data_IF_463741488702
#
_entry.id   IF_463741488702
#
_cell.length_a   1.000
_cell.length_b   1.000
_cell.length_c   1.000
_cell.angle_alpha   90.00
_cell.angle_beta   90.00
_cell.angle_gamma   90.00
#
_symmetry.space_group_name_H-M   'P 1'
#
loop_
_entity.id
_entity.type
_entity.pdbx_description
1 polymer ?
#
# COMPACT_ATOMS: atom_id res chain seq x y z
N UNK A 1 -20.99 -29.77 -20.74
CA UNK A 1 -20.16 -30.42 -19.09
C UNK A 1 -18.91 -30.09 -19.82
N UNK A 2 -18.11 -29.41 -19.34
CA UNK A 2 -17.12 -29.08 -19.76
C UNK A 2 -16.21 -30.27 -18.38
N UNK A 3 -15.91 -31.50 -18.88
CA UNK A 3 -15.12 -32.18 -17.24
C UNK A 3 -13.46 -31.33 -17.81
N UNK A 4 -13.05 -30.45 -16.74
CA UNK A 4 -11.52 -30.18 -16.16
C UNK A 4 -11.13 -31.34 -15.55
N UNK A 5 -10.12 -32.20 -16.39
CA UNK A 5 -9.09 -33.33 -15.78
C UNK A 5 -8.60 -32.67 -14.50
N UNK A 6 -8.55 -33.46 -13.56
CA UNK A 6 -7.72 -32.69 -11.94
C UNK A 6 -6.57 -32.43 -12.20
N UNK A 7 -6.25 -31.07 -11.67
CA UNK A 7 -4.60 -30.75 -11.98
C UNK A 7 -3.91 -31.32 -11.58
N UNK A 8 -3.27 -32.25 -12.39
CA UNK A 8 -1.87 -33.12 -12.13
C UNK A 8 -1.05 -32.88 -13.01
N UNK A 9 0.03 -32.44 -12.40
CA UNK A 9 0.97 -31.94 -13.40
C UNK A 9 1.45 -32.70 -15.07
N UNK A 10 1.37 -34.43 -14.61
CA UNK A 10 1.10 -35.05 -16.03
C UNK A 10 0.23 -34.27 -17.03
N UNK A 11 -1.02 -33.97 -16.70
CA UNK A 11 -2.14 -33.90 -17.33
C UNK A 11 -2.00 -32.30 -18.39
N UNK A 12 -1.29 -31.34 -17.25
CA UNK A 12 -0.55 -30.06 -18.04
C UNK A 12 1.04 -30.74 -18.91
N UNK A 13 1.37 -31.48 -18.61
CA UNK A 13 2.54 -32.00 -19.61
C UNK A 13 1.88 -32.30 -21.32
N UNK A 14 0.83 -32.97 -20.70
CA UNK A 14 -0.01 -33.58 -22.27
C UNK A 14 -0.66 -32.35 -22.48
N UNK A 15 -1.40 -31.58 -22.01
CA UNK A 15 -2.36 -30.41 -23.00
C UNK A 15 -1.09 -29.35 -23.26
N UNK A 16 0.23 -29.38 -22.90
CA UNK A 16 1.13 -28.48 -23.43
C UNK A 16 1.72 -29.43 -25.25
N UNK A 17 2.02 -30.25 -25.20
CA UNK A 17 2.18 -31.18 -26.05
C UNK A 17 1.31 -31.69 -27.28
N UNK A 18 0.04 -30.82 -27.08
CA UNK A 18 -0.78 -30.94 -27.47
C UNK A 18 -1.16 -29.12 -28.93
N UNK A 19 -0.65 -29.34 -30.29
CA UNK A 19 0.14 -28.76 -31.11
C UNK A 19 -1.11 -27.18 -31.59
N UNK A 20 -2.60 -27.62 -31.02
CA UNK A 20 -3.20 -26.60 -31.04
C UNK A 20 -3.87 -26.35 -29.66
N UNK A 21 -3.19 -26.40 -28.26
CA UNK A 21 -3.51 -26.32 -27.34
C UNK A 21 -3.32 -24.33 -27.00
N UNK A 22 -4.56 -23.61 -27.43
CA UNK A 22 -4.71 -22.49 -26.87
C UNK A 22 -4.39 -22.18 -25.19
N UNK A 23 -3.23 -21.15 -25.05
CA UNK A 23 -3.05 -20.89 -23.11
C UNK A 23 -4.31 -20.89 -22.79
N UNK A 24 -4.43 -21.67 -21.83
CA UNK A 24 -5.87 -20.81 -20.83
C UNK A 24 -5.12 -20.29 -19.60
N UNK A 25 -5.91 -19.25 -19.36
CA UNK A 25 -5.22 -18.25 -17.96
C UNK A 25 -6.61 -18.72 -17.21
N UNK A 26 -6.25 -19.17 -16.37
CA UNK A 26 -7.40 -18.48 -14.99
C UNK A 26 -7.12 -17.85 -13.89
N UNK A 27 -7.57 -16.42 -13.73
CA UNK A 27 -7.94 -16.05 -12.44
C UNK A 27 -8.57 -16.45 -11.32
N UNK A 28 -7.07 -15.95 -10.31
CA UNK A 28 -7.75 -16.70 -8.64
C UNK A 28 -8.53 -16.22 -8.65
N UNK A 29 -9.56 -16.67 -7.54
CA UNK A 29 -10.61 -15.92 -7.45
C UNK A 29 -10.69 -14.79 -6.57
N UNK A 30 -11.91 -13.82 -6.86
CA UNK A 30 -11.56 -12.70 -5.95
C UNK A 30 -12.55 -13.10 -4.75
N UNK A 31 -12.62 -11.87 -4.14
CA UNK A 31 -13.55 -11.85 -2.76
C UNK A 31 -15.40 -12.24 -2.74
N UNK A 32 -15.65 -12.03 -4.08
CA UNK A 32 -17.29 -12.36 -4.39
C UNK A 32 -17.29 -13.41 -4.83
N UNK A 33 -16.94 -13.99 -5.24
CA UNK A 33 -16.13 -15.16 -5.58
C UNK A 33 -15.96 -16.47 -5.19
N UNK A 34 -15.07 -16.18 -3.84
CA UNK A 34 -15.00 -17.06 -2.42
C UNK A 34 -16.30 -16.73 -1.69
N UNK A 35 -16.89 -15.59 -1.74
CA UNK A 35 -18.11 -15.41 -0.49
C UNK A 35 -19.21 -16.37 -1.29
N UNK A 36 -19.52 -16.13 -2.91
CA UNK A 36 -20.43 -17.06 -3.69
C UNK A 36 -20.25 -18.61 -3.40
N UNK A 37 -18.73 -19.16 -3.06
CA UNK A 37 -18.64 -20.43 -2.83
C UNK A 37 -19.25 -20.67 -1.20
N UNK A 38 -18.54 -19.64 -0.38
CA UNK A 38 -19.28 -19.71 0.91
C UNK A 38 -20.55 -20.52 1.03
N UNK A 39 -21.39 -18.97 0.60
CA UNK A 39 -23.07 -19.40 0.54
C UNK A 39 -23.83 -20.68 -0.21
N UNK A 40 -23.01 -20.97 -1.42
CA UNK A 40 -23.16 -22.74 -1.77
C UNK A 40 -22.43 -23.69 -1.05
N UNK A 41 -21.40 -23.18 -0.21
CA UNK A 41 -20.72 -24.44 0.99
C UNK A 41 -22.11 -24.86 2.05
N UNK A 42 -22.74 -23.42 2.30
CA UNK A 42 -23.52 -23.75 3.39
C UNK A 42 -24.88 -23.10 3.35
N UNK A 43 -25.10 -23.90 2.33
CA UNK A 43 -26.48 -23.53 1.49
C UNK A 43 -27.33 -24.24 2.78
N UNK A 44 -28.53 -23.90 3.11
CA UNK A 44 -29.45 -24.28 3.99
C UNK A 44 -29.39 -24.69 5.54
N UNK A 45 -28.36 -23.65 5.75
CA UNK A 45 -27.58 -22.81 7.44
C UNK A 45 -28.65 -21.53 7.87
N UNK A 46 -28.61 -21.41 9.13
CA UNK A 46 -29.00 -19.84 9.47
C UNK A 46 -28.14 -19.17 9.41
N UNK A 47 -29.12 -17.96 8.74
CA UNK A 47 -28.55 -16.69 8.00
C UNK A 47 -27.03 -16.44 8.96
N UNK A 48 -26.97 -15.97 10.49
CA UNK A 48 -26.45 -16.18 11.23
C UNK A 48 -25.11 -16.86 10.88
N UNK A 49 -25.27 -18.44 10.64
CA UNK A 49 -23.53 -19.43 10.94
C UNK A 49 -23.13 -19.16 9.29
N UNK A 50 -23.93 -18.69 7.94
CA UNK A 50 -23.77 -18.26 6.89
C UNK A 50 -22.42 -16.94 7.35
N UNK A 51 -22.85 -16.31 8.21
CA UNK A 51 -22.29 -14.82 8.42
C UNK A 51 -21.24 -15.24 8.98
N UNK A 52 -21.03 -16.03 9.93
CA UNK A 52 -19.84 -16.85 11.12
C UNK A 52 -19.11 -17.37 10.19
N UNK A 53 -19.02 -17.91 9.14
CA UNK A 53 -18.12 -19.04 8.52
C UNK A 53 -17.96 -18.41 6.97
N UNK A 54 -18.66 -17.27 6.56
CA UNK A 54 -17.95 -16.09 5.86
C UNK A 54 -16.71 -15.31 6.65
N UNK A 55 -17.21 -14.91 7.26
CA UNK A 55 -16.07 -13.78 8.51
C UNK A 55 -14.75 -14.47 8.57
N UNK A 56 -14.83 -15.91 9.11
CA UNK A 56 -13.85 -16.73 9.33
C UNK A 56 -13.14 -16.90 7.72
N UNK A 57 -13.62 -17.13 6.78
CA UNK A 57 -12.92 -17.58 5.70
C UNK A 57 -12.46 -16.08 4.88
N UNK A 58 -13.28 -14.74 5.36
CA UNK A 58 -12.74 -13.23 4.86
C UNK A 58 -11.62 -13.37 5.39
N UNK A 59 -10.82 -13.53 7.07
CA UNK A 59 -9.56 -13.58 7.74
C UNK A 59 -8.67 -14.51 7.37
N UNK A 60 -9.12 -15.38 6.82
CA UNK A 60 -8.11 -16.62 6.44
C UNK A 60 -7.75 -16.17 4.67
N UNK A 61 -8.88 -15.22 4.00
CA UNK A 61 -8.24 -14.76 2.96
C UNK A 61 -7.62 -13.88 2.66
N UNK A 62 -7.82 -13.19 4.14
CA UNK A 62 -6.78 -11.77 4.02
C UNK A 62 -4.64 -11.88 4.67
N UNK A 63 -4.97 -13.11 5.03
CA UNK A 63 -3.53 -13.64 5.28
C UNK A 63 -3.09 -14.44 4.99
N UNK A 64 -3.43 -15.35 3.65
CA UNK A 64 -2.78 -16.03 2.87
C UNK A 64 -3.59 -16.00 1.24
N UNK A 65 -4.22 -15.01 1.15
CA UNK A 65 -4.88 -14.61 -0.29
C UNK A 65 -6.21 -15.75 -0.87
N UNK A 66 -6.94 -15.41 -1.60
CA UNK A 66 -8.21 -16.07 -2.04
C UNK A 66 -7.88 -17.72 -3.00
N UNK A 67 -7.25 -18.04 -1.95
CA UNK A 67 -6.73 -19.66 -2.46
C UNK A 67 -7.38 -20.50 -2.06
N UNK A 68 -8.58 -20.97 -2.41
CA UNK A 68 -9.48 -21.80 -1.98
C UNK A 68 -9.00 -23.26 -1.21
N UNK A 69 -7.91 -24.03 -1.55
CA UNK A 69 -7.08 -24.88 -0.77
C UNK A 69 -7.06 -24.40 0.36
N UNK A 70 -6.40 -23.18 0.55
CA UNK A 70 -5.76 -22.89 2.03
C UNK A 70 -6.64 -22.12 3.18
N UNK A 71 -8.25 -21.61 2.63
CA UNK A 71 -8.80 -20.89 2.95
C UNK A 71 -10.22 -21.59 3.55
N UNK A 72 -10.75 -22.53 3.41
CA UNK A 72 -12.22 -23.32 3.89
C UNK A 72 -11.82 -24.78 4.55
N UNK A 73 -10.34 -24.55 5.34
CA UNK A 73 -10.30 -25.15 6.41
C UNK A 73 -9.10 -24.89 7.53
N UNK A 74 -9.37 -24.56 8.55
CA UNK A 74 -9.27 -23.34 9.22
C UNK A 74 -7.30 -24.48 10.02
N UNK A 75 -7.09 -25.71 9.65
CA UNK A 75 -6.54 -26.51 9.92
C UNK A 75 -4.99 -26.54 8.39
N UNK A 76 -5.65 -26.39 7.65
CA UNK A 76 -4.93 -26.17 6.31
C UNK A 76 -4.43 -24.89 6.29
N UNK A 77 -5.51 -23.74 6.52
CA UNK A 77 -5.03 -22.78 7.10
C UNK A 77 -3.72 -22.22 7.81
N UNK A 78 -3.82 -22.66 8.83
CA UNK A 78 -3.04 -22.54 10.08
C UNK A 78 -1.36 -22.74 9.40
N UNK A 79 -1.33 -24.44 8.59
CA UNK A 79 -0.19 -24.72 8.34
C UNK A 79 0.22 -23.93 6.78
N UNK A 80 -0.79 -23.58 6.25
CA UNK A 80 -0.23 -22.74 5.29
C UNK A 80 0.16 -21.07 5.91
N UNK A 81 -0.43 -20.68 6.54
CA UNK A 81 0.25 -19.27 7.48
C UNK A 81 1.52 -19.68 8.07
N UNK A 82 1.80 -20.82 8.42
CA UNK A 82 3.34 -21.18 8.88
C UNK A 82 4.05 -21.42 7.81
N UNK A 83 3.79 -21.77 6.76
CA UNK A 83 4.59 -21.88 5.40
C UNK A 83 4.92 -20.27 4.92
N UNK A 84 3.48 -19.69 4.80
CA UNK A 84 3.89 -18.23 4.63
C UNK A 84 5.00 -17.17 6.01
N UNK A 85 4.94 -17.71 6.64
CA UNK A 85 5.78 -17.57 8.01
C UNK A 85 7.20 -17.88 7.72
N UNK A 86 7.25 -19.05 7.23
CA UNK A 86 9.07 -19.01 7.55
C UNK A 86 9.44 -18.91 6.13
N UNK A 87 8.81 -18.90 5.04
CA UNK A 87 9.16 -18.57 3.81
C UNK A 87 9.23 -16.70 3.90
N UNK A 88 8.26 -16.16 4.72
CA UNK A 88 9.24 -14.27 5.05
C UNK A 88 10.25 -14.36 6.01
N UNK A 89 10.41 -14.98 7.01
CA UNK A 89 12.00 -15.67 7.28
C UNK A 89 13.32 -15.86 6.43
N UNK A 90 12.54 -16.43 5.71
CA UNK A 90 13.91 -17.35 4.84
C UNK A 90 14.61 -15.77 3.66
N UNK A 91 13.71 -15.08 3.47
CA UNK A 91 13.86 -13.89 2.85
C UNK A 91 14.91 -13.62 2.62
N UNK A 92 16.63 -13.52 1.24
CA UNK A 92 17.53 -13.09 1.70
C UNK A 92 17.58 -11.59 0.70
N UNK A 93 18.77 -10.78 0.87
CA UNK A 93 18.80 -9.68 0.12
C UNK A 93 18.75 -10.27 -1.85
N UNK A 94 19.41 -11.57 -1.81
CA UNK A 94 19.71 -11.79 -3.22
C UNK A 94 18.42 -12.48 -3.95
N UNK A 95 17.46 -12.46 -2.82
CA UNK A 95 15.89 -12.83 -3.44
C UNK A 95 15.09 -12.37 -3.95
N UNK A 96 15.76 -10.93 -3.74
CA UNK A 96 14.79 -10.16 -3.98
C UNK A 96 15.02 -9.21 -5.49
N UNK A 97 16.12 -9.43 -6.56
CA UNK A 97 16.03 -9.88 -7.75
C UNK A 97 15.43 -10.83 -8.37
N UNK A 98 15.24 -11.93 -7.63
CA UNK A 98 14.41 -13.02 -8.43
C UNK A 98 12.89 -13.49 -7.76
N UNK A 99 12.60 -12.99 -7.02
CA UNK A 99 10.79 -12.69 -6.77
C UNK A 99 10.38 -11.27 -7.06
N UNK A 100 10.71 -10.49 -6.88
CA UNK A 100 10.35 -8.70 -6.39
C UNK A 100 10.70 -8.57 -7.70
N UNK A 101 11.42 -8.70 -8.61
CA UNK A 101 12.16 -7.96 -9.81
C UNK A 101 10.80 -7.70 -10.44
N UNK A 102 10.41 -6.82 -10.81
CA UNK A 102 9.13 -6.19 -11.47
C UNK A 102 9.48 -5.63 -13.24
N UNK A 103 9.77 -6.88 -13.29
CA UNK A 103 10.22 -6.79 -15.10
C UNK A 103 11.41 -6.92 -15.45
N UNK A 104 11.82 -8.48 -15.13
CA UNK A 104 12.69 -8.76 -16.07
C UNK A 104 12.21 -9.71 -16.93
N UNK A 105 13.06 -10.59 -17.80
CA UNK A 105 13.07 -11.72 -19.19
C UNK A 105 13.03 -13.01 -18.34
N UNK A 106 13.31 -13.43 -17.33
CA UNK A 106 13.62 -14.35 -16.04
C UNK A 106 12.41 -14.65 -16.47
N UNK A 107 11.82 -15.51 -17.08
CA UNK A 107 10.19 -17.13 -16.61
C UNK A 107 10.65 -17.82 -15.36
N UNK A 108 9.62 -17.28 -14.59
CA UNK A 108 9.05 -18.05 -13.99
C UNK A 108 9.66 -18.77 -12.99
N UNK A 109 10.30 -17.76 -11.70
CA UNK A 109 10.97 -19.01 -10.67
C UNK A 109 10.03 -19.62 -9.87
N UNK A 110 9.83 -21.15 -9.74
CA UNK A 110 8.75 -21.86 -9.23
C UNK A 110 9.52 -22.35 -8.29
N UNK A 111 11.11 -21.75 -8.05
CA UNK A 111 11.34 -22.38 -6.52
C UNK A 111 11.32 -21.59 -5.35
N UNK A 112 11.42 -22.85 -4.32
CA UNK A 112 11.37 -21.96 -2.99
C UNK A 112 11.78 -21.10 -1.92
N UNK A 113 11.31 -19.78 -1.78
CA UNK A 113 9.96 -19.20 -1.22
C UNK A 113 9.02 -18.55 -1.86
N UNK A 114 9.45 -18.48 -3.13
CA UNK A 114 8.51 -17.78 -4.57
C UNK A 114 6.93 -18.04 -4.18
N UNK A 115 6.62 -19.22 -4.50
CA UNK A 115 4.73 -19.66 -4.47
C UNK A 115 4.18 -19.83 -2.91
N UNK A 116 4.70 -19.25 -1.77
CA UNK A 116 4.49 -19.26 -1.21
C UNK A 116 3.97 -17.68 -0.72
N UNK A 117 4.67 -16.71 -1.32
CA UNK A 117 4.09 -15.10 -1.26
C UNK A 117 3.74 -14.30 -2.69
N UNK A 118 4.20 -14.84 -3.27
CA UNK A 118 3.13 -14.14 -4.86
C UNK A 118 2.72 -14.55 -5.69
N UNK A 119 2.06 -14.05 -6.48
CA UNK A 119 0.94 -14.54 -7.33
C UNK A 119 1.49 -14.10 -8.86
N UNK A 120 1.10 -14.61 -10.19
CA UNK A 120 1.42 -13.70 -11.50
C UNK A 120 0.40 -13.11 -11.22
N UNK A 121 0.37 -12.24 -11.89
CA UNK A 121 -0.69 -10.72 -12.76
C UNK A 121 0.02 -10.52 -14.03
N UNK A 122 -1.09 -10.70 -14.90
CA UNK A 122 -1.34 -10.57 -16.38
C UNK A 122 -1.57 -8.74 -16.27
N UNK A 123 -0.62 -8.38 -17.17
CA UNK A 123 -1.22 -6.65 -17.23
C UNK A 123 -0.98 -6.93 -19.05
N UNK A 124 -1.97 -5.47 -19.37
CA UNK A 124 -1.95 -5.26 -20.58
C UNK A 124 -1.49 -3.88 -21.01
N UNK A 125 -0.44 -3.76 -21.72
CA UNK A 125 0.36 -2.52 -21.67
C UNK A 125 -0.30 -1.61 -22.83
N UNK A 126 -0.30 -0.09 -22.90
CA UNK A 126 -1.42 0.57 -23.37
C UNK A 126 -1.02 0.04 -25.32
N UNK A 127 -0.17 -0.22 -25.69
CA UNK A 127 0.58 -0.78 -26.62
C UNK A 127 0.21 -2.15 -27.16
N UNK A 128 -0.77 -2.59 -26.18
CA UNK A 128 -1.71 -4.12 -26.11
C UNK A 128 -0.91 -5.24 -26.19
N UNK A 129 0.52 -4.93 -25.66
CA UNK A 129 1.15 -6.02 -25.29
C UNK A 129 1.27 -6.42 -24.20
N UNK A 130 1.18 -7.87 -24.10
CA UNK A 130 0.73 -8.51 -22.65
C UNK A 130 2.32 -8.98 -21.64
N UNK A 131 2.27 -8.70 -20.49
CA UNK A 131 3.69 -8.75 -19.93
C UNK A 131 2.94 -9.68 -18.42
N UNK A 132 3.83 -10.19 -18.11
CA UNK A 132 3.59 -11.15 -16.46
C UNK A 132 4.72 -10.77 -15.46
N UNK A 133 4.13 -10.56 -14.36
CA UNK A 133 4.30 -9.78 -13.25
C UNK A 133 4.02 -10.41 -12.31
N UNK A 134 5.16 -10.50 -11.02
CA UNK A 134 5.15 -11.04 -9.74
C UNK A 134 4.14 -10.08 -8.90
N UNK A 135 3.28 -10.03 -8.04
CA UNK A 135 3.16 -9.51 -7.45
C UNK A 135 2.44 -10.26 -6.16
N UNK A 136 2.24 -9.70 -4.71
CA UNK A 136 2.04 -10.20 -3.47
C UNK A 136 0.92 -11.07 -3.88
N UNK A 137 0.72 -12.18 -3.21
CA UNK A 137 -0.76 -13.35 -2.80
C UNK A 137 -2.33 -11.99 -2.56
N UNK A 138 -1.51 -11.50 -1.38
CA UNK A 138 -2.88 -10.35 -0.61
C UNK A 138 -1.91 -9.39 0.12
N UNK A 139 -3.09 -8.42 0.44
CA UNK A 139 -1.87 -7.32 0.80
C UNK A 139 -1.12 -7.64 1.74
N UNK A 140 -1.51 -8.40 3.20
CA UNK A 140 -0.80 -8.36 4.25
C UNK A 140 0.40 -8.86 4.09
N UNK A 141 0.54 -10.16 2.98
CA UNK A 141 1.93 -10.34 2.63
C UNK A 141 2.95 -9.54 2.05
N UNK A 142 2.23 -8.79 1.41
CA UNK A 142 2.66 -7.53 0.47
C UNK A 142 3.81 -6.52 1.44
N UNK A 143 2.79 -6.33 2.41
CA UNK A 143 3.28 -5.33 3.77
C UNK A 143 4.48 -6.04 4.29
N UNK A 144 4.06 -7.47 4.73
CA UNK A 144 5.25 -7.77 5.38
C UNK A 144 6.45 -8.37 4.76
N UNK A 145 6.57 -8.18 3.32
CA UNK A 145 7.31 -8.72 2.74
C UNK A 145 8.53 -7.63 2.31
N UNK A 146 7.76 -6.27 2.15
CA UNK A 146 8.24 -4.91 2.06
C UNK A 146 9.00 -4.80 3.29
N UNK A 147 8.50 -5.24 4.78
CA UNK A 147 8.83 -4.75 6.36
C UNK A 147 10.11 -5.94 5.87
N UNK A 148 10.37 -6.69 5.35
CA UNK A 148 11.70 -7.53 5.47
C UNK A 148 12.87 -6.86 4.25
N UNK A 149 12.44 -6.76 3.02
CA UNK A 149 13.39 -6.22 2.08
C UNK A 149 13.71 -4.67 3.17
N UNK A 150 13.01 -4.03 3.26
CA UNK A 150 13.76 -2.72 4.45
C UNK A 150 14.51 -3.39 5.14
N UNK A 151 14.53 -4.52 6.07
CA UNK A 151 15.53 -4.65 6.89
C UNK A 151 16.73 -5.52 6.40
N UNK A 152 16.67 -5.96 4.95
CA UNK A 152 17.72 -6.91 4.58
C UNK A 152 18.48 -5.97 3.70
N UNK A 153 17.93 -5.24 3.12
CA UNK A 153 18.61 -4.07 1.92
C UNK A 153 19.32 -3.08 2.68
N UNK A 154 20.38 -2.51 1.64
CA UNK A 154 21.06 -1.45 2.01
C UNK A 154 19.55 -0.24 0.91
N UNK A 155 20.00 0.45 2.05
CA UNK A 155 18.61 2.16 1.34
C UNK A 155 18.91 2.37 0.39
N UNK A 156 19.97 1.96 -0.39
CA UNK A 156 20.17 2.29 -1.92
C UNK A 156 19.61 1.70 -2.82
N UNK A 157 20.01 0.34 -2.59
CA UNK A 157 19.54 -1.11 -3.30
C UNK A 157 17.93 -1.20 -3.38
N UNK A 158 17.13 -0.78 -2.35
CA UNK A 158 15.90 -0.91 -1.93
C UNK A 158 15.44 0.51 -2.74
N UNK A 159 15.96 1.51 -2.68
CA UNK A 159 15.69 2.52 -3.88
C UNK A 159 15.40 2.11 -5.11
N UNK A 160 16.76 1.27 -5.53
CA UNK A 160 16.66 1.06 -7.02
C UNK A 160 15.58 -0.13 -7.55
N UNK A 161 15.34 -0.53 -6.55
CA UNK A 161 14.09 -1.73 -6.87
C UNK A 161 12.85 -1.17 -7.43
N UNK A 162 12.33 0.32 -6.59
CA UNK A 162 11.69 0.96 -6.35
C UNK A 162 11.42 1.45 -8.32
N UNK A 163 12.75 2.19 -8.77
CA UNK A 163 13.27 2.47 -9.56
C UNK A 163 13.41 2.19 -10.86
N UNK A 164 13.67 0.77 -10.73
CA UNK A 164 14.16 -0.34 -12.08
C UNK A 164 12.86 -1.07 -12.44
N UNK A 165 11.94 -0.75 -11.27
CA UNK A 165 10.36 -1.42 -12.14
C UNK A 165 9.52 -0.17 -13.32
N UNK A 166 9.51 -1.05 -14.53
CA UNK A 166 8.74 -0.26 -15.38
C UNK A 166 7.44 -0.52 -16.40
N UNK A 167 6.90 0.31 -16.88
CA UNK A 167 5.37 0.31 -17.57
C UNK A 167 4.48 0.14 -15.71
N UNK A 168 3.64 -0.04 -16.05
CA UNK A 168 2.68 -0.15 -14.43
C UNK A 168 2.83 -1.11 -13.61
N UNK A 169 3.74 -1.98 -13.79
CA UNK A 169 4.65 -2.45 -12.02
C UNK A 169 5.29 -1.44 -11.76
N UNK A 170 5.23 0.06 -11.84
CA UNK A 170 5.99 1.24 -11.34
C UNK A 170 4.95 1.50 -10.13
N UNK A 171 3.74 1.56 -10.27
CA UNK A 171 2.65 1.99 -9.33
C UNK A 171 2.65 0.79 -8.25
N UNK A 172 2.83 -0.12 -8.44
CA UNK A 172 2.70 -1.48 -7.38
C UNK A 172 4.05 -1.47 -6.71
N UNK A 173 4.93 -1.36 -7.76
CA UNK A 173 6.28 -0.96 -6.51
C UNK A 173 6.55 0.08 -5.89
N UNK A 174 5.87 1.46 -6.24
CA UNK A 174 5.67 2.78 -5.52
C UNK A 174 5.08 2.69 -4.71
N UNK A 175 3.76 1.53 -4.65
CA UNK A 175 2.40 1.89 -3.29
C UNK A 175 2.86 0.41 -2.64
N UNK A 176 3.73 -0.45 -2.81
CA UNK A 176 4.20 -1.71 -1.82
C UNK A 176 5.19 -1.17 -0.95
N UNK A 177 6.51 -0.39 -1.32
CA UNK A 177 7.60 0.15 -1.16
C UNK A 177 7.74 1.35 -1.15
N UNK A 178 7.39 2.26 -1.39
CA UNK A 178 7.48 3.92 -1.38
C UNK A 178 7.16 4.77 -0.40
N UNK A 179 6.40 3.75 0.65
CA UNK A 179 5.91 4.61 2.29
C UNK A 179 7.17 4.21 3.10
N UNK A 180 8.20 3.10 2.79
CA UNK A 180 9.41 2.92 3.66
C UNK A 180 10.58 3.39 3.34
N UNK A 181 10.34 4.43 2.15
CA UNK A 181 11.39 5.53 2.01
C UNK A 181 11.75 6.54 3.15
N UNK A 182 10.72 6.57 3.71
CA UNK A 182 10.56 7.68 4.60
C UNK A 182 11.00 6.89 6.49
N UNK A 183 12.02 5.65 6.18
CA UNK A 183 12.00 5.18 7.87
C UNK A 183 13.72 5.48 7.44
N UNK A 184 14.36 5.81 6.42
CA UNK A 184 16.15 5.72 6.49
C UNK A 184 16.20 7.40 6.47
N UNK A 185 17.28 7.19 7.88
CA UNK A 185 17.20 8.71 7.88
C UNK A 185 18.04 9.71 6.71
N UNK A 186 19.13 8.95 6.60
CA UNK A 186 20.09 9.17 5.39
C UNK A 186 19.51 9.82 4.08
N UNK A 187 18.08 8.96 3.41
CA UNK A 187 17.08 9.35 2.53
C UNK A 187 16.33 10.44 3.12
N UNK A 188 15.61 10.24 4.10
CA UNK A 188 15.10 11.73 4.53
C UNK A 188 15.98 12.94 4.56
N UNK A 189 16.80 12.86 5.09
CA UNK A 189 17.95 14.18 5.33
C UNK A 189 18.33 14.82 3.30
N UNK A 190 17.78 13.43 2.45
CA UNK A 190 18.10 13.74 1.03
C UNK A 190 17.06 14.47 0.52
N UNK A 191 15.94 13.71 1.01
CA UNK A 191 14.58 13.91 0.31
C UNK A 191 13.73 15.52 1.11
N UNK A 192 14.04 16.11 2.26
CA UNK A 192 13.84 17.43 2.74
C UNK A 192 14.59 18.25 1.64
N UNK A 193 16.21 18.10 0.88
CA UNK A 193 16.04 18.76 0.14
C UNK A 193 15.37 19.32 -0.93
N UNK A 194 14.33 18.58 -1.62
CA UNK A 194 14.37 18.03 -2.60
C UNK A 194 12.45 18.39 -2.71
N UNK A 195 11.88 18.62 -1.61
CA UNK A 195 10.55 19.12 -1.11
C UNK A 195 10.47 20.12 -1.47
N UNK A 196 9.39 20.83 -2.26
CA UNK A 196 8.31 21.52 -2.76
C UNK A 196 7.49 22.02 -2.26
N UNK A 197 7.72 23.20 -1.47
CA UNK A 197 6.46 23.60 -1.42
C UNK A 197 5.09 24.37 -1.98
N UNK A 198 3.84 23.14 -2.06
CA UNK A 198 2.83 23.71 -2.38
C UNK A 198 2.12 24.60 -2.14
N UNK A 199 2.53 26.21 -2.46
CA UNK A 199 2.20 27.43 -2.01
C UNK A 199 0.41 27.66 -2.22
N UNK A 200 -0.69 27.64 -1.19
CA UNK A 200 -1.82 27.81 -1.28
C UNK A 200 -1.64 29.82 -1.01
N UNK A 201 -2.75 30.53 -2.08
CA UNK A 201 -2.85 31.95 -2.60
C UNK A 201 -2.76 33.08 -1.54
N UNK A 202 -3.44 32.13 -0.18
CA UNK A 202 -3.93 33.23 1.24
C UNK A 202 -2.06 33.23 1.75
N UNK A 203 -1.55 32.49 1.96
CA UNK A 203 -0.28 32.60 2.72
C UNK A 203 1.16 32.91 2.10
N UNK A 204 1.31 34.08 2.64
CA UNK A 204 2.36 35.06 1.88
C UNK A 204 4.31 34.58 2.20
N UNK A 205 4.22 33.48 2.75
CA UNK A 205 5.41 32.83 3.38
C UNK A 205 5.53 31.54 3.05
N UNK A 206 6.59 31.22 2.27
CA UNK A 206 6.74 29.76 2.33
C UNK A 206 7.29 29.29 4.04
N UNK A 207 6.62 27.86 4.10
CA UNK A 207 6.92 27.26 4.66
C UNK A 207 7.78 26.28 5.25
N UNK A 208 8.76 25.83 5.81
CA UNK A 208 9.66 24.44 5.71
C UNK A 208 8.89 23.72 6.53
N UNK A 209 8.98 22.44 5.57
CA UNK A 209 8.36 20.89 6.00
C UNK A 209 9.32 20.94 7.87
N UNK A 210 8.23 19.89 8.42
CA UNK A 210 8.93 19.81 9.80
C UNK A 210 9.68 18.85 9.64
N UNK A 211 10.21 18.11 8.77
CA UNK A 211 11.09 17.02 7.99
C UNK A 211 12.46 18.45 7.79
N UNK A 212 11.93 19.17 6.74
CA UNK A 212 13.61 20.50 7.11
C UNK A 212 13.84 20.57 8.37
N UNK A 213 12.93 20.91 9.14
CA UNK A 213 13.20 21.38 10.98
C UNK A 213 14.07 20.36 11.62
N UNK A 214 13.34 19.42 11.60
CA UNK A 214 13.85 17.67 11.87
C UNK A 214 13.67 17.04 11.03
N UNK A 215 14.81 16.53 10.82
CA UNK A 215 14.95 15.15 10.05
C UNK A 215 14.93 13.99 10.62
N UNK A 216 15.40 14.10 11.61
CA UNK A 216 15.42 12.79 12.63
C UNK A 216 14.26 12.01 13.14
N UNK A 217 12.98 13.42 13.29
CA UNK A 217 12.06 12.84 13.00
C UNK A 217 10.96 12.15 12.37
N UNK A 218 12.04 11.48 11.36
CA UNK A 218 11.34 10.51 10.49
C UNK A 218 11.12 9.19 11.35
N UNK A 219 10.20 8.24 10.86
CA UNK A 219 9.51 6.79 10.89
C UNK A 219 10.98 5.78 11.54
N UNK A 220 11.10 5.54 12.47
CA UNK A 220 11.68 3.72 12.53
C UNK A 220 11.41 2.42 12.34
N UNK A 221 10.32 2.42 12.57
CA UNK A 221 9.31 1.08 12.56
C UNK A 221 8.12 1.84 11.74
N UNK A 222 7.51 0.10 10.97
CA UNK A 222 5.71 0.65 10.68
C UNK A 222 4.68 -0.40 11.48
N UNK A 223 3.91 0.11 11.59
CA UNK A 223 2.57 -0.39 12.16
C UNK A 223 1.80 -0.42 10.96
N UNK A 224 1.12 -1.71 10.79
CA UNK A 224 0.08 -1.98 9.80
C UNK A 224 -1.46 -1.35 10.81
N UNK A 225 -2.37 -0.71 9.89
CA UNK A 225 -3.70 -0.12 10.43
C UNK A 225 -4.59 -0.99 10.36
N UNK A 226 -5.06 -2.56 11.16
CA UNK A 226 -6.30 -3.05 10.59
C UNK A 226 -7.24 -2.36 9.63
N UNK A 227 -8.38 -3.35 8.85
CA UNK A 227 -9.80 -2.55 8.47
C UNK A 227 -10.80 -2.03 9.70
N UNK A 228 -11.37 -1.41 9.27
CA UNK A 228 -12.19 -0.86 10.74
C UNK A 228 -13.80 -2.12 10.50
N UNK A 229 -14.13 -2.80 9.21
CA UNK A 229 -14.97 -3.16 9.11
C UNK A 229 -14.84 -4.51 9.91
N UNK A 230 -13.68 -4.81 11.18
CA UNK A 230 -13.82 -6.34 11.53
C UNK A 230 -13.28 -5.61 13.19
N UNK A 231 -13.93 -4.63 13.86
CA UNK A 231 -13.39 -3.36 14.80
C UNK A 231 -11.94 -3.67 14.87
N UNK A 232 -11.57 -2.43 15.42
CA UNK A 232 -10.09 -2.21 16.00
C UNK A 232 -9.70 -1.61 17.35
N UNK A 233 -9.26 -2.08 17.79
CA UNK A 233 -8.35 -2.02 19.17
C UNK A 233 -7.45 -0.66 19.02
N UNK A 234 -7.72 0.24 19.88
CA UNK A 234 -7.56 1.49 20.18
C UNK A 234 -5.66 1.34 20.56
N UNK A 235 -5.30 2.07 19.54
CA UNK A 235 -3.57 1.92 20.18
C UNK A 235 -3.30 3.65 20.87
N UNK A 236 -2.49 3.40 21.33
CA UNK A 236 -1.51 4.86 21.89
C UNK A 236 -0.98 5.47 20.57
N UNK A 237 -0.68 6.59 20.84
CA UNK A 237 -0.06 7.36 19.06
C UNK A 237 1.30 7.17 19.65
N UNK A 238 2.28 7.15 18.47
CA UNK A 238 3.43 7.09 18.72
C UNK A 238 4.08 7.91 17.91
N UNK A 239 5.07 8.77 18.80
CA UNK A 239 6.10 9.57 16.85
C UNK A 239 6.91 8.89 17.03
N UNK A 240 7.53 8.99 15.52
CA UNK A 240 8.77 8.13 14.93
C UNK A 240 8.18 6.93 14.37
N UNK A 241 6.73 6.53 13.98
CA UNK A 241 6.15 5.36 13.38
C UNK A 241 5.51 5.48 12.41
N UNK A 242 5.27 4.95 11.33
CA UNK A 242 4.60 4.70 9.86
C UNK A 242 3.36 3.71 10.13
N UNK A 243 2.16 4.90 10.23
CA UNK A 243 1.59 3.59 10.75
C UNK A 243 1.04 3.93 9.10
N UNK A 244 0.45 2.07 8.47
CA UNK A 244 -0.01 1.93 6.79
C UNK A 244 -0.88 1.28 7.35
N UNK A 245 -2.41 1.93 6.64
CA UNK A 245 -3.68 1.18 6.39
C UNK A 245 -3.61 0.35 5.33
N UNK A 246 -4.08 -0.64 6.08
CA UNK A 246 -4.94 -2.04 5.46
C UNK A 246 -5.89 -2.05 4.23
N UNK A 247 -6.74 -0.86 4.15
CA UNK A 247 -7.61 -1.01 3.67
C UNK A 247 -7.10 0.23 1.98
N UNK A 248 -7.26 -0.56 0.85
CA UNK A 248 -7.03 -0.30 -0.12
C UNK A 248 -7.58 1.41 -0.53
N UNK A 249 -8.46 1.51 -0.18
CA UNK A 249 -9.27 2.52 -0.23
C UNK A 249 -9.18 3.64 0.96
N UNK A 250 -7.89 3.56 2.03
CA UNK A 250 -8.29 4.53 2.58
C UNK A 250 -8.22 5.93 2.65
N UNK A 251 -9.00 6.82 3.54
CA UNK A 251 -9.09 7.94 3.16
C UNK A 251 -8.20 8.96 2.95
N UNK A 252 -7.68 9.85 2.26
CA UNK A 252 -6.71 10.62 2.46
C UNK A 252 -5.58 10.52 1.88
N UNK A 253 -4.93 9.75 2.65
CA UNK A 253 -3.47 8.70 2.61
C UNK A 253 -2.85 7.74 2.24
N UNK A 254 -2.03 7.22 2.12
CA UNK A 254 -1.68 5.67 1.47
C UNK A 254 -0.77 5.42 2.48
N UNK A 255 -0.19 7.03 3.44
CA UNK A 255 0.51 5.91 5.01
C UNK A 255 0.67 7.53 6.06
N UNK A 256 0.83 7.16 7.00
CA UNK A 256 1.04 8.88 7.94
C UNK A 256 1.77 8.18 8.84
N UNK A 257 2.98 9.53 9.82
CA UNK A 257 3.39 9.22 10.87
C UNK A 257 3.44 10.65 11.30
N UNK A 258 3.50 10.52 12.98
CA UNK A 258 3.54 11.66 13.59
C UNK A 258 5.08 12.19 14.07
N UNK A 259 5.13 13.69 14.09
CA UNK A 259 6.40 14.12 14.45
C UNK A 259 6.31 14.70 15.82
N UNK A 260 7.36 14.73 16.78
CA UNK A 260 6.83 15.72 18.05
C UNK A 260 7.70 17.22 18.10
N UNK A 261 8.50 16.97 17.42
CA UNK A 261 9.46 18.54 17.69
C UNK A 261 9.91 19.21 15.94
N UNK A 262 9.49 20.40 15.83
CA UNK A 262 9.64 21.46 16.95
C UNK A 262 8.06 21.78 17.15
N UNK A 263 7.61 21.31 16.27
CA UNK A 263 6.17 21.32 16.54
C UNK A 263 4.94 19.72 16.57
N UNK A 264 3.89 19.59 17.37
CA UNK A 264 3.67 18.16 17.02
C UNK A 264 2.61 18.34 15.76
N UNK A 265 3.03 17.14 14.55
CA UNK A 265 2.86 17.38 13.43
C UNK A 265 2.26 15.66 12.53
N UNK A 266 1.03 15.99 12.33
CA UNK A 266 0.69 14.42 11.40
C UNK A 266 1.23 14.85 10.08
N UNK A 267 2.38 14.12 9.46
CA UNK A 267 3.03 14.00 8.21
C UNK A 267 1.80 12.85 7.39
N UNK A 268 1.12 13.21 6.93
CA UNK A 268 0.44 12.06 5.64
C UNK A 268 1.26 12.12 4.45
N UNK A 269 1.26 10.65 4.16
CA UNK A 269 1.82 10.44 2.72
C UNK A 269 1.18 9.93 1.71
N UNK A 270 1.15 10.67 0.12
CA UNK A 270 -0.03 10.18 -0.68
C UNK A 270 1.24 9.97 -1.63
N UNK A 271 1.04 8.54 -2.10
CA UNK A 271 1.41 8.12 -3.26
C UNK A 271 0.65 8.76 -4.37
N UNK A 272 1.07 9.37 -5.76
CA UNK A 272 0.34 9.49 -6.71
C UNK A 272 1.25 9.66 -8.33
N UNK A 273 0.62 9.35 -9.36
CA UNK A 273 1.28 9.85 -10.49
C UNK A 273 0.24 10.52 -11.42
N UNK A 274 -1.20 11.09 -10.19
CA UNK A 274 -1.80 12.08 -10.96
C UNK A 274 -1.34 13.65 -10.69
N UNK A 275 -1.79 14.31 -11.71
CA UNK A 275 -1.07 16.00 -11.20
C UNK A 275 -1.83 16.52 -10.59
N UNK A 276 -2.80 15.92 -10.42
CA UNK A 276 -4.11 16.63 -9.68
C UNK A 276 -4.89 15.79 -9.07
N UNK A 277 -4.93 16.14 -7.26
CA UNK A 277 -6.03 16.05 -6.66
C UNK A 277 -7.49 16.34 -6.16
N UNK A 278 -8.38 15.76 -6.41
CA UNK A 278 -9.66 16.72 -5.82
C UNK A 278 -9.87 15.98 -4.31
N UNK A 279 -9.16 16.82 -3.41
CA UNK A 279 -9.78 16.52 -1.82
C UNK A 279 -11.13 16.94 -1.84
N UNK A 280 -12.24 16.07 -0.94
CA UNK A 280 -13.35 16.62 -0.62
C UNK A 280 -13.40 16.25 0.34
N UNK A 281 -14.32 17.55 1.46
CA UNK A 281 -14.22 17.52 2.38
C UNK A 281 -14.74 16.44 3.50
N UNK A 282 -15.61 15.70 3.07
CA UNK A 282 -16.23 14.40 3.73
C UNK A 282 -14.96 13.08 3.67
N UNK A 283 -13.78 12.88 2.34
CA UNK A 283 -13.14 12.42 2.74
C UNK A 283 -12.24 13.02 3.76
N UNK A 284 -12.06 13.72 4.12
CA UNK A 284 -10.69 14.86 4.98
C UNK A 284 -11.73 14.74 6.84
N UNK A 285 -12.88 14.79 6.54
CA UNK A 285 -13.81 14.22 7.82
C UNK A 285 -13.51 12.87 8.51
N UNK A 286 -14.15 11.63 7.15
CA UNK A 286 -13.89 10.51 7.30
C UNK A 286 -12.21 9.94 8.04
N UNK A 287 -11.21 10.81 7.50
CA UNK A 287 -10.10 10.30 7.82
C UNK A 287 -10.09 11.28 9.54
N UNK A 288 -10.29 12.16 9.38
CA UNK A 288 -10.50 12.63 10.96
C UNK A 288 -11.19 11.53 12.16
N UNK A 289 -12.05 10.67 11.90
CA UNK A 289 -13.16 9.81 12.30
C UNK A 289 -12.38 8.93 12.33
N UNK A 290 -11.67 8.38 11.21
CA UNK A 290 -11.08 7.31 11.57
C UNK A 290 -9.57 7.19 12.51
N UNK A 291 -8.95 8.32 12.38
CA UNK A 291 -8.25 8.52 13.84
C UNK A 291 -8.47 7.97 15.36
N UNK A 292 -9.81 8.98 15.14
CA UNK A 292 -10.48 8.97 16.72
C UNK A 292 -10.43 7.13 17.08
N UNK A 293 -10.74 6.54 16.13
CA UNK A 293 -11.37 4.87 16.44
C UNK A 293 -9.83 4.25 16.59
N UNK A 294 -8.69 4.64 15.71
CA UNK A 294 -7.44 3.96 15.82
C UNK A 294 -7.19 4.34 17.32
N UNK A 295 -6.68 5.44 17.29
CA UNK A 295 -5.80 6.13 18.49
C UNK A 295 -6.35 6.41 19.90
N UNK A 296 -5.82 6.38 20.90
CA UNK A 296 -6.42 6.68 22.17
C UNK A 296 -6.16 8.39 22.19
N UNK A 297 -7.32 9.34 22.79
CA UNK A 297 -7.01 10.55 23.06
C UNK A 297 -6.93 11.22 22.13
N UNK A 298 -7.24 10.91 20.81
CA UNK A 298 -7.15 11.81 19.51
C UNK A 298 -7.56 13.07 19.49
N UNK A 299 -8.75 13.10 20.25
CA UNK A 299 -9.44 14.60 20.41
C UNK A 299 -8.21 15.82 21.03
N UNK A 300 -7.62 15.01 22.08
CA UNK A 300 -6.53 15.89 23.07
C UNK A 300 -5.59 15.94 22.05
N UNK A 301 -4.89 15.00 21.24
CA UNK A 301 -3.47 15.14 21.45
C UNK A 301 -3.63 15.94 19.36
N UNK A 302 -4.92 16.12 18.77
CA UNK A 302 -5.12 16.76 17.67
C UNK A 302 -5.30 18.02 17.29
N UNK A 303 -5.65 18.62 18.61
CA UNK A 303 -5.92 20.15 18.45
C UNK A 303 -5.10 20.96 18.07
N UNK A 304 -3.86 20.57 18.81
CA UNK A 304 -2.65 22.01 18.03
C UNK A 304 -2.03 21.28 17.50
N UNK A 305 -2.28 19.92 16.91
CA UNK A 305 -1.56 19.04 15.96
C UNK A 305 -1.71 19.90 14.36
N UNK A 306 -0.50 20.21 13.97
CA UNK A 306 -0.24 20.71 12.45
C UNK A 306 -0.46 19.88 11.14
N UNK A 307 -0.78 19.78 10.25
CA UNK A 307 -0.65 18.85 9.15
C UNK A 307 -0.11 18.88 7.94
N UNK A 308 1.38 18.02 7.29
CA UNK A 308 1.49 18.35 6.45
C UNK A 308 1.30 16.68 5.47
N UNK A 309 0.97 17.44 4.20
CA UNK A 309 0.85 16.32 2.89
C UNK A 309 1.77 16.32 2.02
N UNK A 310 2.31 15.23 1.66
CA UNK A 310 3.85 14.65 1.15
C UNK A 310 3.04 14.43 -0.14
N UNK A 311 2.74 14.86 -1.55
CA UNK A 311 2.87 14.02 -2.76
C UNK A 311 3.81 13.34 -2.68
N UNK A 312 3.96 12.08 -2.85
CA UNK A 312 5.15 11.27 -3.46
C UNK A 312 4.88 10.96 -4.82
N UNK A 313 5.83 11.48 -5.77
CA UNK A 313 5.88 11.75 -7.22
C UNK A 313 6.89 10.75 -7.61
N UNK A 314 6.76 10.02 -8.90
CA UNK A 314 7.97 10.32 -10.12
C UNK A 314 8.42 10.99 -10.75
N UNK A 315 9.65 11.03 -11.53
CA UNK A 315 9.59 11.35 -12.27
C UNK A 315 8.94 11.16 -14.13
N UNK A 316 8.25 10.75 -13.92
CA UNK A 316 7.56 10.10 -15.06
C UNK A 316 5.93 10.52 -15.31
N UNK A 317 5.70 10.88 -13.84
CA UNK A 317 4.64 11.30 -13.38
C UNK A 317 3.67 12.68 -13.80
N UNK A 318 2.63 13.03 -14.04
CA UNK A 318 2.31 14.30 -13.96
C UNK A 318 2.80 14.88 -12.76
N UNK A 319 3.38 16.10 -12.86
CA UNK A 319 3.72 16.79 -11.49
C UNK A 319 2.93 17.45 -10.85
N UNK A 320 2.49 17.22 -9.84
CA UNK A 320 1.96 18.47 -8.85
C UNK A 320 2.90 19.42 -8.49
N UNK A 321 2.09 20.55 -9.39
CA UNK A 321 2.77 22.06 -9.31
C UNK A 321 1.64 23.14 -8.14
N UNK A 322 0.95 22.73 -7.81
CA UNK A 322 0.31 23.88 -7.11
C UNK A 322 -0.08 23.13 -6.02
N UNK A 323 -0.89 24.09 -5.29
CA UNK A 323 -1.88 23.34 -3.39
C UNK A 323 -3.31 22.88 -3.95
N UNK A 324 -3.31 21.77 -3.58
CA UNK A 324 -4.44 21.32 -3.43
C UNK A 324 -5.71 21.05 -3.10
N UNK A 325 -6.86 21.91 -3.62
CA UNK A 325 -7.78 22.29 -2.79
C UNK A 325 -8.42 21.46 -2.28
N UNK A 326 -9.21 21.57 -1.06
CA UNK A 326 -10.56 20.85 -0.98
C UNK A 326 -11.68 21.01 -0.80
N UNK A 327 -12.49 20.73 -1.39
CA UNK A 327 -14.04 21.14 -1.78
C UNK A 327 -14.15 21.90 -3.06
N UNK A 328 -14.90 22.47 -3.31
CA UNK A 328 -15.37 23.23 -4.84
C UNK A 328 -14.81 24.60 -4.42
N UNK A 329 -14.53 25.68 -5.40
CA UNK A 329 -14.03 26.28 -5.84
C UNK A 329 -15.43 27.24 -5.03
N UNK A 330 -16.65 27.23 -5.35
CA UNK A 330 -17.96 27.76 -4.70
C UNK A 330 -17.92 26.99 -3.07
N UNK A 331 -17.92 27.54 -1.96
CA UNK A 331 -18.57 27.26 -0.72
C UNK A 331 -19.48 27.14 -0.59
N UNK A 332 -20.56 28.27 -1.14
CA UNK A 332 -21.78 28.60 -0.19
C UNK A 332 -22.92 27.29 -0.22
N UNK A 333 -23.01 26.49 -1.15
CA UNK A 333 -23.34 25.22 -0.91
C UNK A 333 -23.26 24.03 -0.35
N UNK A 334 -21.98 24.55 0.82
CA UNK A 334 -21.28 23.30 1.67
C UNK A 334 -22.15 23.49 2.99
N UNK A 335 -22.25 22.39 3.81
CA UNK A 335 -22.91 22.51 5.16
C UNK A 335 -21.80 22.93 5.76
N UNK A 336 -22.49 23.65 7.05
CA UNK A 336 -21.39 24.32 8.48
C UNK A 336 -19.61 23.50 8.62
N UNK A 337 -20.27 21.84 8.75
CA UNK A 337 -19.45 20.82 8.65
C UNK A 337 -18.30 20.93 8.09
N UNK A 338 -18.86 20.78 6.71
CA UNK A 338 -17.79 20.93 5.52
C UNK A 338 -17.25 22.40 5.14
N UNK A 339 -18.06 23.59 5.04
CA UNK A 339 -16.85 24.82 5.54
C UNK A 339 -16.01 24.87 6.51
N UNK A 340 -16.33 23.93 7.92
CA UNK A 340 -15.31 24.08 9.05
C UNK A 340 -13.98 23.28 8.11
N UNK A 341 -14.63 22.10 7.99
CA UNK A 341 -13.36 20.92 6.91
C UNK A 341 -12.34 22.10 5.71
N UNK A 342 -12.95 22.84 5.02
CA UNK A 342 -12.57 23.59 4.05
C UNK A 342 -11.32 24.20 4.57
N UNK A 343 -12.05 24.82 5.95
CA UNK A 343 -11.48 26.43 6.56
C UNK A 343 -10.14 25.74 7.75
N UNK A 344 -10.23 24.43 7.88
CA UNK A 344 -9.52 23.47 8.32
C UNK A 344 -8.43 23.12 7.37
N UNK A 345 -8.04 22.45 6.40
CA UNK A 345 -7.75 22.38 5.08
C UNK A 345 -6.78 23.49 4.90
N UNK A 346 -7.40 24.46 4.35
CA UNK A 346 -6.87 25.73 3.93
C UNK A 346 -5.96 26.86 5.31
N UNK A 347 -6.40 26.03 6.18
CA UNK A 347 -5.50 27.23 7.64
C UNK A 347 -4.72 26.08 8.24
N UNK A 348 -4.61 24.94 8.37
CA UNK A 348 -3.76 24.09 9.03
C UNK A 348 -2.93 22.54 8.47
N UNK A 349 -3.58 22.63 7.15
CA UNK A 349 -2.61 21.73 6.50
C UNK A 349 -1.55 22.35 5.15
N UNK A 350 -0.43 21.53 5.37
CA UNK A 350 0.76 22.27 4.35
C UNK A 350 0.89 21.46 3.44
N UNK A 351 1.25 21.62 1.97
CA UNK A 351 1.07 21.16 1.18
C UNK A 351 2.72 20.77 0.83
N UNK A 352 3.36 19.60 0.60
CA UNK A 352 5.02 18.82 -0.14
C UNK A 352 4.45 18.43 -1.42
N UNK A 353 5.48 18.50 -2.63
CA UNK A 353 5.63 17.58 -3.19
C UNK A 353 6.82 17.23 -3.08
N UNK A 354 7.28 15.83 -3.46
CA UNK A 354 8.66 14.92 -3.69
C UNK A 354 8.48 14.24 -4.92
N UNK A 355 9.71 14.38 -5.37
CA UNK A 355 9.67 13.11 -6.90
C UNK A 355 10.94 13.06 -6.53
N UNK A 356 10.84 11.46 -6.78
CA UNK A 356 11.56 10.31 -6.75
C UNK A 356 12.00 10.04 -8.37
N UNK A 357 13.41 10.28 -8.36
CA UNK A 357 13.95 10.58 -9.43
C UNK A 357 15.31 9.25 -9.30
N UNK A 358 16.11 8.90 -10.27
CA UNK A 358 16.97 8.38 -10.57
C UNK A 358 18.63 9.15 -10.03
N UNK A 359 18.77 10.74 -10.22
CA UNK A 359 19.37 11.38 -9.46
C UNK A 359 19.46 11.77 -8.23
N UNK A 360 18.17 11.42 -7.90
CA UNK A 360 17.80 11.45 -6.15
C UNK A 360 18.77 10.55 -5.93
N UNK A 361 18.70 9.06 -6.48
CA UNK A 361 19.28 8.30 -5.50
C UNK A 361 20.91 8.24 -5.65
N UNK A 362 21.12 8.82 -7.15
CA UNK A 362 22.61 8.73 -7.75
C UNK A 362 23.07 10.01 -6.17
N UNK A 363 22.77 10.78 -5.61
CA UNK A 363 23.06 11.86 -4.87
C UNK A 363 23.20 11.38 -3.63
N UNK A 364 22.52 9.98 -2.92
CA UNK A 364 22.88 9.24 -1.47
C UNK A 364 24.19 8.52 -1.75
N UNK A 365 25.00 9.34 -1.03
CA UNK A 365 26.49 8.83 -0.76
C UNK A 365 26.41 7.22 -0.10
N UNK A 366 27.10 6.35 -0.69
CA UNK A 366 27.20 5.05 -0.17
C UNK A 366 28.18 6.01 1.15
N UNK A 367 28.02 5.13 2.24
CA UNK A 367 28.57 5.51 3.28
C UNK A 367 29.53 3.81 3.17
#
# INVERSE_FOLDING_TARGET
MIVVSSPKVSNYDEWEKQAKASRIIMNCPDEMDVKAMCAWMKRGLEPNEQAGYWKEVKEHMEKVGPIPRHIFDEKIYIVRLGAVNGALLAIKDTDVGKYFALGGEEKWYSEDPSHKLVKIVRERTDEGAEIFLNASICDDIGFRIADRLEKAMTTKDFLLLILRSRGALVSHALEQFGLRVFMYGELVSALVKGLKDLRSSKRNKAQDSVLNLNHQGHPTRTVGLGKLENGVERIPMEYGVLYIPAAQNFPLVDGFFFVDSPRKTLVGLRITTAGEHRTIPSTVKQFKNNMATYFNDWEELSRDMSWEMIYVQRADSTLITKWQRCGPVNTENLSDDEKEIVAFWKGKVHEYQFVLTTDFVNKIRAK
#
